data_IF_779071569602
#
_entry.id   IF_779071569602
#
_cell.length_a   1.000
_cell.length_b   1.000
_cell.length_c   1.000
_cell.angle_alpha   90.00
_cell.angle_beta   90.00
_cell.angle_gamma   90.00
#
_symmetry.space_group_name_H-M   'P 1'
#
loop_
_entity.id
_entity.type
_entity.pdbx_description
1 polymer ?
#
# COMPACT_ATOMS: atom_id res chain seq x y z
N UNK A 1 16.94 -20.41 35.56
CA UNK A 1 17.43 -19.42 34.67
C UNK A 1 15.79 -19.72 34.07
N UNK A 2 14.79 -19.15 33.61
CA UNK A 2 14.08 -18.88 33.15
C UNK A 2 14.13 -18.02 32.17
N UNK A 3 13.98 -17.82 30.92
CA UNK A 3 14.13 -17.33 29.68
C UNK A 3 12.69 -16.90 29.33
N UNK A 4 12.30 -15.43 29.64
CA UNK A 4 10.94 -14.70 29.33
C UNK A 4 11.38 -14.49 27.03
N UNK A 5 10.62 -15.32 26.73
CA UNK A 5 10.72 -14.88 25.63
C UNK A 5 9.43 -13.82 25.28
N UNK A 6 9.40 -12.86 25.55
CA UNK A 6 8.33 -11.55 24.93
C UNK A 6 8.57 -12.05 23.81
N UNK A 7 7.14 -12.26 23.05
CA UNK A 7 7.06 -12.34 21.29
C UNK A 7 5.71 -10.98 21.54
N UNK A 8 6.72 -9.92 21.50
CA UNK A 8 5.32 -8.55 20.64
C UNK A 8 4.85 -8.75 19.82
N UNK A 9 4.14 -9.06 19.26
CA UNK A 9 3.62 -9.33 17.83
C UNK A 9 3.06 -7.74 17.87
N UNK A 10 3.86 -7.16 17.63
CA UNK A 10 2.89 -5.89 16.65
C UNK A 10 2.53 -6.02 15.45
N UNK A 11 0.54 -6.27 15.81
CA UNK A 11 -0.21 -5.80 14.91
C UNK A 11 -0.39 -4.78 14.44
N UNK A 12 1.07 -4.07 13.87
CA UNK A 12 0.25 -2.66 13.30
C UNK A 12 -0.88 -2.84 12.31
N UNK A 13 -2.04 -2.61 12.52
CA UNK A 13 -3.24 -2.79 11.75
C UNK A 13 -3.00 -0.79 11.68
N UNK A 14 -1.84 -0.15 10.90
CA UNK A 14 -1.62 0.93 10.82
C UNK A 14 -2.95 1.24 10.04
N UNK A 15 -4.22 1.56 10.35
CA UNK A 15 -5.37 2.46 9.38
C UNK A 15 -4.52 3.50 9.27
N UNK A 16 -4.15 3.77 8.34
CA UNK A 16 -3.96 5.05 7.79
C UNK A 16 -5.27 5.67 7.77
N UNK A 17 -5.48 6.71 8.23
CA UNK A 17 -6.69 7.50 7.84
C UNK A 17 -6.68 7.95 6.17
N UNK A 18 -7.32 6.57 5.67
CA UNK A 18 -7.62 6.73 3.98
C UNK A 18 -8.33 8.20 4.25
N UNK A 19 -7.86 9.63 4.10
CA UNK A 19 -8.19 10.82 4.24
C UNK A 19 -9.54 10.15 2.48
N UNK A 20 -10.90 10.87 2.60
CA UNK A 20 -11.96 10.49 2.35
C UNK A 20 -11.05 12.09 1.34
N UNK A 21 -10.72 12.21 -0.27
CA UNK A 21 -10.87 13.26 -0.86
C UNK A 21 -12.05 13.46 -1.05
N UNK A 22 -13.13 14.01 0.03
CA UNK A 22 -14.17 15.16 -0.42
C UNK A 22 -13.33 15.59 -0.96
N UNK A 23 -13.03 16.65 -1.47
CA UNK A 23 -12.45 17.89 -2.45
C UNK A 23 -13.61 18.61 -1.61
N UNK A 24 -12.87 18.79 -0.01
CA UNK A 24 -13.27 20.09 0.51
C UNK A 24 -12.75 21.60 -0.18
N UNK A 25 -13.61 21.96 -0.25
CA UNK A 25 -13.80 23.76 -1.00
C UNK A 25 -12.68 23.86 -0.45
N UNK A 26 -11.85 23.99 1.08
CA UNK A 26 -10.86 24.39 1.42
C UNK A 26 -9.51 24.13 0.49
N UNK A 27 -9.44 23.30 -0.59
CA UNK A 27 -7.94 22.87 -1.28
C UNK A 27 -8.43 24.07 -2.76
N UNK A 28 -8.28 25.39 -2.56
CA UNK A 28 -8.54 26.19 -3.97
C UNK A 28 -7.21 25.57 -4.93
N UNK A 29 -6.39 24.22 -4.84
CA UNK A 29 -5.76 24.48 -5.77
C UNK A 29 -5.90 24.07 -7.06
N UNK A 30 -5.84 24.31 -8.14
CA UNK A 30 -6.35 24.41 -9.33
C UNK A 30 -5.87 22.81 -10.32
N UNK A 31 -7.45 22.64 -10.65
CA UNK A 31 -7.14 21.30 -11.43
C UNK A 31 -5.85 20.65 -11.89
N UNK A 32 -5.73 21.75 -12.72
CA UNK A 32 -4.63 21.33 -13.88
C UNK A 32 -2.96 21.19 -13.07
N UNK A 33 -2.94 21.88 -11.75
CA UNK A 33 -2.11 21.57 -10.68
C UNK A 33 -1.88 20.14 -10.16
N UNK A 34 -3.44 19.49 -9.92
CA UNK A 34 -3.43 18.65 -9.03
C UNK A 34 -3.46 17.22 -9.95
N UNK A 35 -3.11 17.85 -11.19
CA UNK A 35 -2.69 16.74 -12.40
C UNK A 35 -1.51 15.96 -12.64
N UNK A 36 -0.81 17.47 -11.70
CA UNK A 36 0.81 17.05 -11.91
C UNK A 36 1.51 15.38 -10.88
N UNK A 37 2.13 14.56 -11.40
CA UNK A 37 2.94 13.60 -10.94
C UNK A 37 2.79 14.25 -9.07
N UNK A 38 2.97 13.25 -8.43
CA UNK A 38 3.15 13.39 -7.39
C UNK A 38 3.04 14.89 -6.85
N UNK A 39 1.83 15.69 -7.04
CA UNK A 39 1.09 16.60 -6.75
C UNK A 39 1.55 17.51 -5.30
N UNK A 40 1.45 16.12 -4.20
CA UNK A 40 1.51 16.64 -2.77
C UNK A 40 3.04 17.15 -2.63
N UNK A 41 3.91 16.62 -3.50
CA UNK A 41 5.18 16.83 -3.04
C UNK A 41 5.84 18.62 -3.94
N UNK A 42 5.24 18.36 -4.91
CA UNK A 42 5.31 19.61 -5.46
C UNK A 42 4.41 20.71 -6.34
N UNK A 43 3.42 21.02 -5.36
CA UNK A 43 2.54 21.90 -5.32
C UNK A 43 3.15 23.27 -5.04
N UNK A 44 3.90 23.28 -4.05
CA UNK A 44 4.31 24.37 -3.20
C UNK A 44 5.55 25.19 -4.49
N UNK A 45 5.68 24.50 -5.16
CA UNK A 45 6.73 24.61 -6.43
C UNK A 45 6.24 25.03 -7.45
N UNK A 46 5.28 24.54 -7.74
CA UNK A 46 3.92 24.57 -9.18
C UNK A 46 3.58 25.81 -9.87
N UNK A 47 3.57 26.15 -10.75
CA UNK A 47 3.45 27.59 -11.30
C UNK A 47 2.01 27.44 -11.94
N UNK A 48 1.28 27.65 -11.64
CA UNK A 48 -0.27 27.90 -12.34
C UNK A 48 -0.33 29.03 -13.18
N UNK A 49 -0.23 28.75 -14.12
CA UNK A 49 -0.47 29.35 -15.74
C UNK A 49 -1.70 29.59 -16.54
N UNK A 50 -2.17 30.97 -16.51
CA UNK A 50 -3.60 31.52 -16.93
C UNK A 50 -3.06 31.72 -18.72
N UNK A 51 -1.96 32.63 -18.72
CA UNK A 51 -1.98 33.26 -20.28
C UNK A 51 -0.70 32.69 -20.47
N UNK A 52 -0.28 33.62 -21.74
CA UNK A 52 0.91 32.81 -22.62
C UNK A 52 2.55 33.83 -22.48
N UNK A 53 2.55 34.99 -21.32
CA UNK A 53 3.32 35.74 -21.07
C UNK A 53 3.89 34.93 -19.72
N UNK A 54 3.03 34.28 -19.23
CA UNK A 54 3.30 33.58 -17.82
C UNK A 54 3.84 32.28 -18.31
N UNK A 55 3.32 31.55 -19.38
CA UNK A 55 3.89 30.79 -20.03
C UNK A 55 5.51 30.82 -20.55
N UNK A 56 5.80 31.44 -21.15
CA UNK A 56 6.82 31.91 -21.55
C UNK A 56 7.87 31.76 -20.98
N UNK A 57 7.44 33.10 -19.76
CA UNK A 57 8.32 33.25 -18.83
C UNK A 57 8.65 31.99 -17.93
N UNK A 58 7.69 30.51 -17.19
CA UNK A 58 7.92 29.81 -16.51
C UNK A 58 8.83 28.71 -17.43
N UNK A 59 8.51 28.69 -18.17
CA UNK A 59 9.18 27.85 -19.50
C UNK A 59 10.88 28.21 -19.82
N UNK A 60 11.55 28.90 -18.93
CA UNK A 60 12.36 29.29 -19.02
C UNK A 60 12.79 29.72 -20.81
N UNK A 61 11.94 30.67 -21.33
CA UNK A 61 11.65 31.80 -22.48
C UNK A 61 11.10 31.03 -23.69
N UNK A 62 11.19 31.71 -25.13
CA UNK A 62 10.68 31.19 -26.47
C UNK A 62 10.87 29.94 -26.98
N UNK A 63 9.95 29.30 -26.44
CA UNK A 63 9.85 27.91 -27.06
C UNK A 63 8.82 27.67 -28.09
N UNK A 64 9.42 28.18 -29.26
CA UNK A 64 8.23 28.20 -30.65
C UNK A 64 7.17 26.73 -30.49
N UNK A 65 7.08 25.92 -29.98
CA UNK A 65 5.98 25.27 -29.75
C UNK A 65 4.48 25.27 -28.80
N UNK A 66 5.06 26.74 -27.87
CA UNK A 66 4.21 27.07 -27.27
C UNK A 66 3.53 28.44 -28.01
N UNK A 67 4.18 29.13 -29.02
CA UNK A 67 2.98 30.10 -29.46
C UNK A 67 1.98 29.21 -30.19
N UNK A 68 1.83 27.78 -30.45
CA UNK A 68 0.29 27.18 -30.50
C UNK A 68 -0.93 27.07 -29.83
N UNK A 69 0.09 27.41 -28.35
CA UNK A 69 -0.96 27.15 -27.05
C UNK A 69 -1.58 28.66 -26.90
N UNK A 70 -3.21 28.52 -27.23
CA UNK A 70 -4.33 29.48 -27.29
C UNK A 70 -4.55 29.74 -25.87
N UNK A 71 -4.83 30.56 -25.21
CA UNK A 71 -5.05 31.12 -23.70
C UNK A 71 -6.52 31.45 -23.79
N UNK A 72 -7.13 32.07 -24.79
CA UNK A 72 -8.22 32.85 -25.17
C UNK A 72 -9.67 32.02 -24.82
N UNK A 73 -9.60 31.16 -24.73
CA UNK A 73 -10.57 29.99 -24.35
C UNK A 73 -10.65 29.87 -22.67
N UNK A 74 -9.92 29.90 -21.55
CA UNK A 74 -10.16 30.15 -20.46
C UNK A 74 -9.44 28.30 -20.07
N UNK A 75 -8.35 28.02 -20.98
CA UNK A 75 -7.26 26.85 -21.10
C UNK A 75 -6.49 27.10 -19.77
N UNK A 76 -5.48 26.86 -19.02
CA UNK A 76 -4.88 26.72 -17.91
C UNK A 76 -3.81 25.65 -17.92
N UNK A 77 -2.87 25.85 -17.52
CA UNK A 77 -1.35 25.15 -17.24
C UNK A 77 -1.32 25.14 -16.36
N UNK A 78 -0.11 23.90 -15.80
CA UNK A 78 0.35 24.17 -14.51
C UNK A 78 1.99 23.56 -14.86
N UNK A 79 3.30 24.06 -14.70
CA UNK A 79 4.35 23.53 -14.97
C UNK A 79 5.34 23.44 -13.56
N UNK A 80 6.05 22.41 -13.35
CA UNK A 80 7.06 21.98 -12.39
C UNK A 80 8.38 21.43 -12.75
N UNK A 81 9.50 20.95 -11.75
CA UNK A 81 10.92 21.13 -11.95
C UNK A 81 10.51 19.72 -11.38
N UNK A 82 11.31 18.74 -11.95
CA UNK A 82 11.54 16.94 -12.03
C UNK A 82 12.82 17.00 -11.92
N UNK A 83 13.31 15.76 -11.87
CA UNK A 83 14.17 15.37 -11.63
C UNK A 83 15.07 15.00 -13.31
N UNK A 84 14.02 14.49 -13.65
CA UNK A 84 13.90 13.98 -15.17
C UNK A 84 13.86 15.06 -16.63
N UNK A 85 13.80 16.30 -16.06
CA UNK A 85 12.66 17.57 -16.58
C UNK A 85 12.05 18.44 -16.23
N UNK A 86 11.49 19.68 -17.17
CA UNK A 86 10.57 20.41 -16.61
C UNK A 86 9.27 20.51 -17.13
N UNK A 87 8.25 19.60 -16.28
CA UNK A 87 7.55 19.41 -16.83
C UNK A 87 5.97 20.31 -17.05
N UNK A 88 5.44 20.45 -17.98
CA UNK A 88 4.53 21.34 -18.34
C UNK A 88 2.90 20.31 -19.08
N UNK A 89 2.06 21.11 -18.06
CA UNK A 89 0.84 20.27 -18.82
C UNK A 89 -0.01 21.45 -19.28
N UNK A 90 -0.50 21.71 -20.01
CA UNK A 90 -1.89 22.26 -20.62
C UNK A 90 -3.15 21.75 -20.86
N UNK A 91 -3.71 22.42 -19.80
CA UNK A 91 -5.37 21.44 -20.09
C UNK A 91 -6.25 22.59 -20.47
N UNK A 92 -6.96 21.89 -21.71
CA UNK A 92 -7.88 22.43 -22.44
C UNK A 92 -9.02 22.47 -22.43
N UNK A 93 -9.97 23.26 -22.41
CA UNK A 93 -11.60 23.37 -21.89
C UNK A 93 -12.30 22.12 -22.72
N UNK A 94 -12.06 22.08 -23.69
CA UNK A 94 -12.65 20.80 -24.75
C UNK A 94 -11.14 19.77 -25.45
N UNK A 95 -12.07 18.76 -25.66
CA UNK A 95 -11.12 17.33 -25.93
C UNK A 95 -10.75 17.71 -27.95
N UNK A 96 -11.62 18.37 -28.41
CA UNK A 96 -11.58 18.97 -29.85
C UNK A 96 -10.60 20.31 -29.78
N UNK A 97 -10.30 20.90 -29.00
CA UNK A 97 -9.70 21.96 -29.27
C UNK A 97 -8.07 21.62 -28.48
N UNK A 98 -8.18 20.22 -27.80
CA UNK A 98 -6.68 19.69 -27.39
C UNK A 98 -6.08 19.04 -28.56
N UNK A 99 -7.13 18.31 -29.10
CA UNK A 99 -6.62 17.31 -30.47
C UNK A 99 -6.02 18.45 -31.53
N UNK A 100 -6.89 19.51 -31.90
CA UNK A 100 -6.25 20.15 -33.01
C UNK A 100 -5.32 20.62 -32.41
N UNK A 101 -4.52 21.38 -31.38
CA UNK A 101 -3.22 22.04 -30.66
C UNK A 101 -2.75 20.56 -31.10
N UNK A 102 -2.94 19.10 -30.84
CA UNK A 102 -1.84 18.33 -31.05
C UNK A 102 -1.42 17.97 -32.28
N UNK A 103 -2.61 17.72 -33.07
CA UNK A 103 -1.91 17.79 -34.43
C UNK A 103 -1.42 18.94 -35.06
N UNK A 104 -1.54 20.32 -34.42
CA UNK A 104 0.01 21.25 -34.80
C UNK A 104 0.89 21.39 -33.91
N UNK A 105 1.18 20.63 -32.89
CA UNK A 105 2.21 20.47 -32.23
C UNK A 105 3.16 19.32 -32.73
N UNK A 106 2.67 18.45 -33.25
CA UNK A 106 3.16 17.51 -34.19
C UNK A 106 3.81 17.78 -35.37
N UNK A 107 3.15 18.64 -35.87
CA UNK A 107 3.41 18.98 -37.28
C UNK A 107 4.53 19.72 -37.19
N UNK A 108 4.20 20.57 -36.24
CA UNK A 108 5.79 22.09 -36.08
C UNK A 108 7.03 20.83 -35.56
N UNK A 109 6.61 19.65 -34.26
CA UNK A 109 7.98 19.00 -34.07
C UNK A 109 8.60 18.12 -35.39
N UNK A 110 7.95 17.93 -36.51
CA UNK A 110 8.01 16.49 -37.20
C UNK A 110 8.69 18.03 -38.26
N UNK A 111 8.52 19.02 -38.51
CA UNK A 111 9.21 20.45 -39.33
C UNK A 111 10.53 21.04 -38.40
N UNK A 112 10.29 21.29 -37.16
CA UNK A 112 11.29 21.61 -36.47
C UNK A 112 11.62 21.12 -35.11
N UNK A 113 12.54 19.88 -35.38
CA UNK A 113 12.52 19.13 -33.95
C UNK A 113 13.90 19.45 -33.00
N UNK A 114 12.88 19.26 -31.75
CA UNK A 114 13.39 20.85 -30.62
C UNK A 114 13.80 19.26 -30.12
N UNK A 115 15.15 19.33 -29.69
CA UNK A 115 16.19 18.40 -29.01
C UNK A 115 15.77 18.26 -27.52
N UNK A 116 15.28 17.13 -26.57
CA UNK A 116 15.17 16.66 -25.46
C UNK A 116 13.79 17.58 -24.78
N UNK A 117 13.17 17.50 -26.03
CA UNK A 117 11.49 18.06 -25.86
C UNK A 117 10.85 16.23 -25.92
N UNK A 118 10.17 15.85 -24.53
CA UNK A 118 9.21 14.89 -24.84
C UNK A 118 7.86 15.09 -24.91
N UNK A 119 6.83 14.98 -26.02
CA UNK A 119 5.56 15.30 -26.05
C UNK A 119 4.40 14.35 -26.00
N UNK A 120 3.65 14.66 -25.25
CA UNK A 120 2.22 14.07 -25.33
C UNK A 120 0.66 14.11 -25.19
N UNK A 121 -0.49 13.93 -25.85
CA UNK A 121 -1.62 14.10 -24.91
C UNK A 121 -2.11 13.21 -24.52
N UNK A 122 -2.78 13.50 -23.67
CA UNK A 122 -3.53 12.78 -22.21
C UNK A 122 -4.66 13.33 -21.79
N UNK A 123 -6.04 12.95 -22.85
CA UNK A 123 -7.35 13.42 -22.52
C UNK A 123 -7.19 14.95 -23.45
N UNK A 124 -7.88 15.47 -22.34
CA UNK A 124 -7.40 17.28 -22.42
C UNK A 124 -6.24 17.90 -21.96
N UNK A 125 -5.38 17.11 -21.95
CA UNK A 125 -4.17 17.83 -21.66
C UNK A 125 -3.37 17.69 -22.81
N UNK A 126 -2.17 18.69 -23.53
CA UNK A 126 -1.06 18.59 -23.88
C UNK A 126 -0.05 18.35 -22.75
N UNK A 127 0.80 17.50 -22.75
CA UNK A 127 2.07 17.26 -21.68
C UNK A 127 3.25 17.28 -22.45
N UNK A 128 4.55 18.52 -22.02
CA UNK A 128 5.56 18.56 -22.30
C UNK A 128 6.46 18.49 -20.92
N UNK A 129 7.84 17.69 -21.82
CA UNK A 129 8.82 17.69 -21.14
C UNK A 129 9.54 18.19 -21.30
N UNK A 130 10.25 19.39 -20.69
CA UNK A 130 11.48 20.20 -21.42
C UNK A 130 12.63 19.54 -20.81
N UNK A 131 13.57 19.56 -21.61
CA UNK A 131 15.29 19.57 -21.60
C UNK A 131 14.95 18.05 -20.36
N UNK A 132 14.51 16.68 -21.28
CA UNK A 132 14.49 15.56 -20.53
C UNK A 132 15.83 15.28 -20.85
N UNK A 133 16.24 14.37 -19.93
CA UNK A 133 17.53 13.14 -19.82
C UNK A 133 17.49 12.14 -20.69
N UNK A 134 16.30 11.71 -20.76
CA UNK A 134 16.36 10.14 -21.58
C UNK A 134 15.23 9.96 -21.79
N UNK A 135 14.73 9.19 -22.78
CA UNK A 135 13.28 8.45 -23.38
C UNK A 135 12.50 7.98 -22.18
N UNK A 136 13.39 6.73 -21.47
CA UNK A 136 12.56 6.07 -20.41
C UNK A 136 12.03 6.97 -19.42
N UNK A 137 13.00 7.60 -19.05
CA UNK A 137 12.50 8.70 -17.75
C UNK A 137 11.37 9.74 -17.99
N UNK A 138 11.33 9.77 -19.50
CA UNK A 138 10.15 10.73 -19.62
C UNK A 138 8.48 9.96 -19.77
N UNK A 139 8.80 8.90 -20.51
CA UNK A 139 7.86 8.19 -20.81
C UNK A 139 7.33 7.59 -19.44
N UNK A 140 8.00 7.30 -18.31
CA UNK A 140 8.05 7.15 -17.29
C UNK A 140 7.31 7.59 -16.17
N UNK A 141 7.28 9.27 -16.37
CA UNK A 141 6.93 10.36 -15.71
C UNK A 141 5.71 10.60 -16.15
N UNK A 142 5.47 10.83 -17.60
CA UNK A 142 4.55 10.87 -18.50
C UNK A 142 3.10 10.22 -18.32
N UNK A 143 3.76 8.41 -17.86
CA UNK A 143 2.12 7.66 -17.44
C UNK A 143 2.30 7.93 -16.16
N UNK A 144 2.54 8.74 -15.64
CA UNK A 144 1.83 8.88 -14.09
C UNK A 144 0.71 10.02 -14.17
N UNK A 145 0.86 11.18 -15.52
CA UNK A 145 -0.31 11.71 -15.35
C UNK A 145 -1.69 11.14 -15.60
N UNK A 146 -2.78 11.33 -14.47
CA UNK A 146 -3.84 10.64 -14.85
C UNK A 146 -4.93 11.65 -15.36
N UNK A 147 -5.39 12.12 -16.37
CA UNK A 147 -6.41 12.57 -16.84
C UNK A 147 -7.38 12.35 -16.04
N UNK A 148 -8.09 13.38 -14.71
CA UNK A 148 -9.28 12.98 -14.17
C UNK A 148 -10.17 14.26 -14.25
N UNK A 149 -11.03 13.70 -15.37
CA UNK A 149 -11.99 15.31 -15.39
C UNK A 149 -13.10 15.57 -14.33
N UNK A 150 -12.56 16.16 -13.78
CA UNK A 150 -13.59 16.54 -12.04
C UNK A 150 -15.17 17.52 -12.83
N UNK A 151 -16.01 16.59 -12.82
CA UNK A 151 -17.39 17.26 -13.03
C UNK A 151 -18.01 17.83 -11.71
N UNK A 152 -17.60 19.15 -12.00
CA UNK A 152 -18.48 20.55 -11.09
C UNK A 152 -19.46 20.40 -11.06
N UNK A 153 -20.66 20.15 -10.40
CA UNK A 153 -21.78 20.50 -10.55
C UNK A 153 -22.14 22.19 -10.04
N UNK A 154 -23.03 22.68 -11.09
CA UNK A 154 -23.33 24.27 -10.35
C UNK A 154 -23.73 23.95 -9.21
N UNK A 155 -24.21 22.96 -9.09
CA UNK A 155 -24.91 22.71 -7.32
C UNK A 155 -24.77 21.71 -6.89
N UNK A 156 -25.63 21.15 -5.74
CA UNK A 156 -25.00 19.97 -5.08
C UNK A 156 -25.09 18.66 -5.68
N UNK A 157 -23.87 17.88 -5.33
CA UNK A 157 -23.76 17.22 -6.86
C UNK A 157 -24.55 15.69 -6.16
N UNK A 158 -25.59 15.42 -7.41
CA UNK A 158 -26.66 14.28 -6.93
C UNK A 158 -26.06 12.71 -6.70
N UNK A 159 -24.29 13.01 -6.48
CA UNK A 159 -23.88 11.20 -6.46
C UNK A 159 -22.96 11.45 -4.75
N UNK A 160 -23.06 12.64 -4.59
CA UNK A 160 -21.88 12.58 -3.12
C UNK A 160 -22.06 11.42 -1.98
N UNK A 161 -23.90 11.66 -1.97
CA UNK A 161 -24.25 10.14 -0.81
C UNK A 161 -23.76 9.16 -1.39
N UNK A 162 -23.84 8.44 -2.65
CA UNK A 162 -23.52 7.17 -3.26
C UNK A 162 -22.55 6.93 -3.27
N UNK A 163 -21.15 8.54 -3.39
CA UNK A 163 -19.81 8.14 -3.84
C UNK A 163 -19.69 7.80 -1.97
N UNK A 164 -19.91 8.38 -0.98
CA UNK A 164 -19.98 7.96 0.12
C UNK A 164 -20.26 6.82 0.72
N UNK A 165 -21.34 6.33 0.61
CA UNK A 165 -21.53 5.13 0.60
C UNK A 165 -20.48 3.95 -0.07
N UNK A 166 -20.66 4.08 -1.04
CA UNK A 166 -19.02 3.35 -1.41
C UNK A 166 -18.15 2.85 -0.98
N UNK A 167 -17.33 4.12 -0.76
CA UNK A 167 -16.02 4.41 0.36
C UNK A 167 -16.08 3.72 1.59
N UNK A 168 -17.13 3.86 2.30
CA UNK A 168 -17.66 3.45 3.42
C UNK A 168 -17.62 1.63 3.73
N UNK A 169 -18.46 1.12 2.51
CA UNK A 169 -18.72 0.15 1.95
C UNK A 169 -17.62 -0.80 2.21
N UNK A 170 -16.70 -0.31 1.47
CA UNK A 170 -15.48 -0.44 0.47
C UNK A 170 -14.81 -0.60 2.04
N UNK A 171 -14.42 0.43 2.82
CA UNK A 171 -13.28 0.61 3.86
C UNK A 171 -13.87 -0.41 5.27
N UNK A 172 -15.26 -0.47 4.79
CA UNK A 172 -15.71 -1.24 6.24
C UNK A 172 -15.47 -2.81 5.95
N UNK A 173 -15.70 -3.68 4.94
CA UNK A 173 -15.30 -4.45 4.26
C UNK A 173 -13.97 -5.02 4.67
N UNK A 174 -13.32 -4.21 4.05
CA UNK A 174 -11.67 -4.19 3.89
C UNK A 174 -11.08 -4.43 5.74
N UNK A 175 -11.39 -3.73 6.56
CA UNK A 175 -11.43 -3.69 8.06
C UNK A 175 -12.06 -4.71 8.59
N UNK A 176 -13.44 -5.50 7.90
CA UNK A 176 -14.09 -6.83 8.08
C UNK A 176 -13.02 -8.20 8.07
N UNK A 177 -12.65 -7.96 6.70
CA UNK A 177 -11.86 -9.30 5.74
C UNK A 177 -10.39 -8.80 6.90
N UNK A 178 -9.67 -8.08 7.13
CA UNK A 178 -8.46 -7.60 8.01
C UNK A 178 -7.94 -8.63 9.44
N UNK A 179 -9.60 -8.38 9.72
CA UNK A 179 -9.85 -9.00 11.45
C UNK A 179 -10.21 -10.30 11.19
N UNK A 180 -11.21 -10.79 10.62
CA UNK A 180 -11.30 -12.04 10.30
C UNK A 180 -9.68 -13.08 9.78
N UNK A 181 -9.14 -12.28 9.06
CA UNK A 181 -7.51 -12.96 8.60
C UNK A 181 -6.94 -12.71 9.92
N UNK A 182 -6.38 -11.83 10.71
CA UNK A 182 -6.04 -11.82 11.87
C UNK A 182 -6.36 -13.01 12.88
N UNK A 183 -7.61 -13.05 13.29
CA UNK A 183 -8.00 -14.02 14.03
C UNK A 183 -7.76 -15.20 13.88
N UNK A 184 -7.76 -15.71 12.46
CA UNK A 184 -7.68 -16.83 11.93
C UNK A 184 -6.02 -17.28 11.66
N UNK A 185 -5.32 -16.57 11.71
CA UNK A 185 -3.72 -16.56 12.10
C UNK A 185 -3.38 -16.80 13.34
N UNK A 186 -3.45 -15.89 14.18
CA UNK A 186 -3.06 -16.04 15.47
C UNK A 186 -4.17 -17.23 16.22
N UNK A 187 -5.37 -17.48 15.71
CA UNK A 187 -5.56 -18.90 16.22
C UNK A 187 -5.15 -20.24 15.71
N UNK A 188 -4.50 -20.45 14.42
CA UNK A 188 -3.28 -21.25 13.76
C UNK A 188 -2.33 -21.08 14.40
N UNK A 189 -1.84 -19.88 14.77
CA UNK A 189 -0.49 -19.86 15.33
C UNK A 189 -0.78 -20.50 16.67
N UNK A 190 -1.28 -20.15 17.72
CA UNK A 190 -1.69 -20.98 18.87
C UNK A 190 -2.03 -22.12 19.03
N UNK A 191 -2.92 -22.74 17.91
CA UNK A 191 -2.62 -23.91 17.87
C UNK A 191 -1.65 -25.13 17.80
N UNK A 192 -0.85 -24.99 16.66
CA UNK A 192 0.50 -24.94 16.33
C UNK A 192 1.11 -25.03 17.43
N UNK A 193 1.26 -24.45 18.42
CA UNK A 193 2.15 -23.79 19.44
C UNK A 193 1.77 -24.53 20.64
N UNK A 194 -0.25 -25.10 20.72
CA UNK A 194 -0.05 -26.02 21.94
C UNK A 194 0.10 -27.05 21.45
N UNK A 195 -0.09 -27.90 19.94
CA UNK A 195 0.00 -29.54 19.63
C UNK A 195 1.72 -29.58 19.79
N UNK A 196 2.91 -28.31 19.47
CA UNK A 196 4.03 -28.64 19.92
C UNK A 196 4.83 -28.27 21.06
N UNK A 197 3.88 -27.97 22.64
CA UNK A 197 4.53 -27.96 23.56
C UNK A 197 3.97 -29.20 23.89
N UNK A 198 2.54 -29.64 23.83
CA UNK A 198 2.46 -30.95 24.01
C UNK A 198 2.96 -32.19 24.06
N UNK A 199 3.37 -32.36 22.50
CA UNK A 199 4.63 -33.09 22.11
C UNK A 199 5.66 -33.55 22.40
N UNK A 200 6.54 -32.23 23.07
CA UNK A 200 7.66 -31.89 24.23
C UNK A 200 7.38 -32.52 25.61
N UNK A 201 5.90 -32.02 25.68
CA UNK A 201 5.57 -32.54 26.94
C UNK A 201 5.70 -33.92 27.40
N UNK A 202 4.83 -34.90 26.84
CA UNK A 202 4.57 -36.14 26.48
C UNK A 202 6.09 -36.94 26.26
N UNK A 203 6.82 -36.10 25.05
CA UNK A 203 8.30 -36.94 25.04
C UNK A 203 9.10 -36.85 26.43
N UNK A 204 9.07 -35.49 26.82
CA UNK A 204 10.14 -35.63 28.13
C UNK A 204 9.16 -36.49 29.38
N UNK A 205 8.14 -36.35 29.85
CA UNK A 205 7.77 -37.45 30.54
C UNK A 205 7.92 -38.48 30.15
N UNK A 206 7.72 -38.82 29.02
CA UNK A 206 8.12 -40.74 28.78
C UNK A 206 9.67 -40.57 28.74
N UNK A 207 10.46 -40.42 28.64
CA UNK A 207 12.05 -40.35 29.04
C UNK A 207 12.30 -40.48 30.18
N UNK A 208 11.45 -39.29 31.00
CA UNK A 208 11.62 -39.30 32.95
C UNK A 208 11.15 -40.75 33.28
N UNK A 209 10.25 -41.63 32.66
CA UNK A 209 9.49 -42.57 32.85
C UNK A 209 10.44 -43.59 32.80
N UNK A 210 10.93 -43.72 31.53
CA UNK A 210 12.41 -44.63 31.25
C UNK A 210 13.53 -44.33 31.65
N UNK A 211 13.89 -43.53 32.59
CA UNK A 211 15.23 -43.38 33.67
C UNK A 211 14.76 -43.84 34.78
N UNK A 212 13.44 -44.12 35.31
CA UNK A 212 13.09 -44.87 36.50
C UNK A 212 13.49 -46.44 36.28
N UNK A 213 14.71 -46.76 36.21
CA UNK A 213 15.45 -47.91 36.26
C UNK A 213 14.90 -48.61 37.68
N UNK A 214 14.21 -48.73 38.32
CA UNK A 214 13.49 -49.35 39.22
C UNK A 214 11.93 -49.12 39.41
N UNK A 215 11.40 -50.88 38.97
CA UNK A 215 10.94 -51.80 39.45
C UNK A 215 10.16 -52.96 38.04
N UNK A 216 10.97 -53.92 37.78
CA UNK A 216 10.23 -54.83 37.53
C UNK A 216 9.12 -55.57 36.30
N UNK A 217 9.30 -55.95 35.78
CA UNK A 217 8.68 -56.77 34.54
C UNK A 217 6.95 -57.35 34.75
N UNK A 218 6.63 -56.34 35.65
CA UNK A 218 4.95 -56.74 35.77
C UNK A 218 4.93 -55.24 35.64
N UNK A 219 3.80 -54.62 33.84
CA UNK A 219 3.60 -53.23 33.92
C UNK A 219 2.88 -52.63 34.84
N UNK A 220 3.40 -51.60 35.16
CA UNK A 220 2.35 -50.51 36.04
C UNK A 220 1.38 -50.44 37.14
N UNK A 221 1.72 -52.17 37.45
CA UNK A 221 0.47 -52.35 38.59
C UNK A 221 1.26 -51.79 40.25
N UNK A 222 0.16 -51.02 41.00
CA UNK A 222 1.28 -50.58 42.39
C UNK A 222 1.46 -52.19 43.20
N UNK A 223 2.42 -52.28 43.87
CA UNK A 223 2.54 -52.92 44.78
C UNK A 223 1.87 -53.22 45.57
N UNK A 224 0.88 -53.96 46.12
CA UNK A 224 0.85 -53.90 47.58
C UNK A 224 1.96 -54.45 48.67
N UNK A 225 2.33 -54.14 49.62
CA UNK A 225 3.28 -54.11 50.59
C UNK A 225 3.11 -55.25 51.00
N UNK A 226 3.14 -56.29 51.41
CA UNK A 226 2.40 -57.21 52.16
C UNK A 226 3.96 -57.83 53.57
N UNK A 227 4.94 -57.18 53.17
CA UNK A 227 5.98 -57.31 53.93
C UNK A 227 6.08 -57.23 55.78
N UNK A 228 5.23 -56.23 55.94
CA UNK A 228 4.71 -55.68 57.09
C UNK A 228 3.71 -56.58 57.63
N UNK A 229 3.18 -57.92 56.80
CA UNK A 229 1.95 -58.52 57.40
C UNK A 229 1.77 -59.90 57.84
N UNK A 230 3.30 -60.43 57.80
CA UNK A 230 3.55 -62.09 58.01
C UNK A 230 3.96 -61.93 58.89
N UNK A 231 3.40 -62.77 59.95
CA UNK A 231 4.24 -62.88 61.40
C UNK A 231 5.14 -64.20 61.14
N UNK A 232 6.20 -63.99 62.04
CA UNK A 232 7.70 -64.71 61.97
C UNK A 232 6.97 -65.63 62.35
N UNK A 233 7.31 -66.89 61.63
CA UNK A 233 7.11 -68.47 61.89
C UNK A 233 8.30 -68.99 62.05
N UNK A 234 8.55 -69.00 63.33
CA UNK A 234 9.36 -69.25 64.39
C UNK A 234 10.16 -70.66 63.86
N UNK A 235 11.07 -71.82 63.29
CA UNK A 235 11.30 -72.87 62.81
C UNK A 235 11.24 -74.45 63.64
N UNK A 236 9.96 -74.47 64.07
CA UNK A 236 9.97 -75.60 64.70
C UNK A 236 9.64 -77.09 64.03
N UNK A 237 10.82 -77.94 64.21
CA UNK A 237 10.90 -79.36 64.09
C UNK A 237 10.17 -80.27 63.43
N UNK A 238 11.37 -80.77 62.42
CA UNK A 238 11.68 -82.05 61.55
C UNK A 238 11.13 -83.03 62.60
N UNK A 239 10.25 -83.74 62.38
CA UNK A 239 10.03 -85.03 62.83
C UNK A 239 9.87 -85.98 61.96
N UNK A 240 10.67 -87.36 62.16
CA UNK A 240 11.14 -88.31 62.09
C UNK A 240 10.01 -89.50 61.28
N UNK A 241 10.23 -90.09 59.96
CA UNK A 241 9.48 -91.19 59.66
C UNK A 241 10.61 -91.91 59.27
#
# INVERSE_FOLDING_TARGET
>A
MFLALFFSLNIFAQSQPIMVDVVSEEDATPGVVKALPEYEKVKDKAIHITNIAELKKASNGERGVLDLIDFKGGNEAAIADYESGKLLIVEFVSPQVSFETDNQIKERLNQTPVANLFYRRIGNYNVFLFDGKDEASADALLKQIKYQKTVKWLGEDPFQYNRAERHFVESTLQLFLSTILAIAVLGGIMLALGITAGIIYFRMSNKQREQMTAFSDAGGMIRLNLDELTPDVAPDRLLKG
#
